data_IF_768363322822
#
_entry.id   IF_768363322822
#
_cell.length_a   1.000
_cell.length_b   1.000
_cell.length_c   1.000
_cell.angle_alpha   90.00
_cell.angle_beta   90.00
_cell.angle_gamma   90.00
#
_symmetry.space_group_name_H-M   'P 1'
#
loop_
_entity.id
_entity.type
_entity.pdbx_description
1 polymer ?
#
# COMPACT_ATOMS: atom_id res chain seq x y z
N UNK A 1 -56.95 -35.68 9.92
CA UNK A 1 -56.61 -35.74 8.63
C UNK A 1 -56.94 -34.56 7.84
N UNK A 2 -55.77 -33.04 8.72
CA UNK A 2 -55.63 -31.94 7.79
C UNK A 2 -54.00 -31.31 8.28
N UNK A 3 -53.52 -31.43 7.64
CA UNK A 3 -51.52 -31.54 7.63
C UNK A 3 -51.71 -30.65 6.34
N UNK A 4 -51.98 -29.59 6.16
CA UNK A 4 -51.80 -28.44 5.08
C UNK A 4 -52.39 -27.37 5.50
N UNK A 5 -51.40 -26.27 5.93
CA UNK A 5 -51.01 -25.30 6.71
C UNK A 5 -50.31 -24.40 6.38
N UNK A 6 -49.37 -25.05 7.24
CA UNK A 6 -47.94 -24.88 7.43
C UNK A 6 -46.79 -24.91 6.89
N UNK A 7 -47.09 -24.64 5.18
CA UNK A 7 -45.77 -24.61 4.11
C UNK A 7 -46.06 -23.18 3.94
N UNK A 8 -47.04 -22.83 3.64
CA UNK A 8 -47.14 -21.39 3.33
C UNK A 8 -46.91 -20.08 4.11
N UNK A 9 -46.89 -20.23 5.21
CA UNK A 9 -45.88 -19.54 6.35
C UNK A 9 -44.55 -19.15 5.78
N UNK A 10 -44.10 -19.92 5.60
CA UNK A 10 -42.49 -20.46 6.00
C UNK A 10 -41.91 -19.77 4.77
N UNK A 11 -42.57 -19.66 3.89
CA UNK A 11 -42.50 -19.13 2.25
C UNK A 11 -42.07 -17.58 2.38
N UNK A 12 -42.99 -17.12 2.92
CA UNK A 12 -43.14 -15.76 2.96
C UNK A 12 -42.22 -14.78 3.98
N UNK A 13 -41.79 -15.88 4.94
CA UNK A 13 -40.95 -15.57 5.80
C UNK A 13 -39.68 -15.62 4.52
N UNK A 14 -39.10 -16.27 4.41
CA UNK A 14 -37.76 -16.74 3.73
C UNK A 14 -37.54 -15.20 2.38
N UNK A 15 -38.83 -15.29 2.14
CA UNK A 15 -38.95 -14.00 0.75
C UNK A 15 -38.47 -12.43 1.72
N UNK A 16 -38.91 -12.70 2.60
CA UNK A 16 -38.61 -11.21 3.32
C UNK A 16 -37.27 -10.77 3.69
N UNK A 17 -36.69 -11.96 4.30
CA UNK A 17 -35.42 -12.13 4.60
C UNK A 17 -34.47 -12.04 3.73
N UNK A 18 -34.76 -12.49 2.48
CA UNK A 18 -33.97 -12.25 1.14
C UNK A 18 -34.01 -10.44 0.97
N UNK A 19 -34.78 -10.11 1.08
CA UNK A 19 -35.23 -8.34 0.18
C UNK A 19 -34.51 -7.82 1.28
N UNK A 20 -34.85 -8.18 2.92
CA UNK A 20 -34.09 -7.35 3.79
C UNK A 20 -32.57 -7.27 3.75
N UNK A 21 -31.78 -8.34 3.32
CA UNK A 21 -30.73 -8.29 2.83
C UNK A 21 -29.97 -7.70 2.32
N UNK A 22 -30.82 -7.88 0.55
CA UNK A 22 -30.62 -7.20 -0.33
C UNK A 22 -30.56 -5.62 0.01
N UNK A 23 -31.56 -5.19 0.80
CA UNK A 23 -31.69 -3.63 1.05
C UNK A 23 -30.83 -3.26 1.89
N UNK A 24 -30.11 -3.74 2.59
CA UNK A 24 -28.95 -3.57 3.82
C UNK A 24 -28.14 -3.75 2.86
N UNK A 25 -27.46 -5.05 1.74
CA UNK A 25 -26.40 -4.79 1.11
C UNK A 25 -26.27 -3.43 -0.01
N UNK A 26 -27.67 -3.15 -0.64
CA UNK A 26 -27.82 -1.57 -1.22
C UNK A 26 -27.50 -0.44 -0.58
N UNK A 27 -27.88 -0.61 0.75
CA UNK A 27 -27.68 0.44 1.81
C UNK A 27 -26.09 0.93 2.14
N UNK A 28 -25.11 -0.70 2.10
CA UNK A 28 -23.68 -0.43 2.56
C UNK A 28 -23.26 -0.01 1.24
N UNK A 29 -23.67 -0.44 0.05
CA UNK A 29 -23.12 -0.04 -0.98
C UNK A 29 -22.91 1.34 -1.42
N UNK A 30 -24.73 2.24 -1.09
CA UNK A 30 -24.98 3.00 -1.07
C UNK A 30 -24.15 4.36 -0.69
N UNK A 31 -24.17 3.52 1.35
CA UNK A 31 -23.17 4.11 1.85
C UNK A 31 -21.91 4.71 1.54
N UNK A 32 -21.51 3.64 1.00
CA UNK A 32 -19.51 3.16 0.66
C UNK A 32 -19.80 4.33 -0.56
N UNK A 33 -20.48 4.37 -1.38
CA UNK A 33 -20.93 5.06 -2.71
C UNK A 33 -21.02 6.59 -2.22
N UNK A 34 -21.58 6.82 -1.27
CA UNK A 34 -22.14 8.29 -0.56
C UNK A 34 -21.12 9.22 -0.11
N UNK A 35 -20.27 7.78 0.79
CA UNK A 35 -18.71 8.91 1.26
C UNK A 35 -17.85 9.14 0.25
N UNK A 36 -17.73 8.09 -0.49
CA UNK A 36 -16.92 8.23 -1.82
C UNK A 36 -16.46 9.46 -2.40
N UNK A 37 -17.87 9.81 -2.82
CA UNK A 37 -18.28 10.74 -3.45
C UNK A 37 -18.09 12.08 -2.52
N UNK A 38 -18.65 11.77 -1.47
CA UNK A 38 -18.30 12.94 -0.35
C UNK A 38 -16.61 13.44 -0.44
N UNK A 39 -16.12 12.55 -0.17
CA UNK A 39 -14.52 12.25 -0.06
C UNK A 39 -13.50 13.63 -1.40
N UNK A 40 -14.24 12.49 -2.41
CA UNK A 40 -13.88 12.88 -3.73
C UNK A 40 -14.64 14.62 -4.17
N UNK A 41 -15.76 14.77 -3.76
CA UNK A 41 -16.31 15.80 -3.81
C UNK A 41 -15.41 17.20 -3.00
N UNK A 42 -15.45 17.07 -2.13
CA UNK A 42 -14.59 17.83 -0.96
C UNK A 42 -13.26 17.61 -1.43
N UNK A 43 -12.20 16.94 -1.80
CA UNK A 43 -11.06 16.80 -2.50
C UNK A 43 -11.26 18.10 -3.98
N UNK A 44 -12.33 17.61 -5.01
CA UNK A 44 -12.02 18.53 -6.10
C UNK A 44 -12.49 19.81 -5.93
N UNK A 45 -13.05 20.45 -4.13
CA UNK A 45 -12.97 21.58 -3.54
C UNK A 45 -11.79 22.52 -3.11
N UNK A 46 -10.92 21.55 -2.47
CA UNK A 46 -9.92 22.29 -1.78
C UNK A 46 -9.35 22.30 -2.99
N UNK A 47 -8.00 21.34 -3.86
CA UNK A 47 -6.78 21.57 -4.26
C UNK A 47 -6.75 21.25 -5.46
N UNK A 48 -7.85 21.56 -6.41
CA UNK A 48 -8.15 21.66 -7.95
C UNK A 48 -7.64 20.72 -8.37
N UNK A 49 -8.06 20.49 -9.68
CA UNK A 49 -8.33 19.32 -10.45
C UNK A 49 -7.13 17.97 -10.46
N UNK A 50 -6.08 18.52 -10.85
CA UNK A 50 -5.04 17.97 -10.78
C UNK A 50 -4.44 17.13 -9.62
N UNK A 51 -4.37 17.91 -8.21
CA UNK A 51 -4.31 16.70 -7.04
C UNK A 51 -5.69 15.66 -7.06
N UNK A 52 -6.92 16.26 -7.82
CA UNK A 52 -7.74 14.91 -7.78
C UNK A 52 -7.81 14.04 -8.31
N UNK A 53 -7.01 14.35 -9.61
CA UNK A 53 -6.43 13.24 -10.57
C UNK A 53 -5.70 12.33 -9.95
N UNK A 54 -4.60 13.30 -9.16
CA UNK A 54 -3.53 12.59 -8.15
C UNK A 54 -3.83 11.08 -7.38
N UNK A 55 -5.23 12.21 -6.40
CA UNK A 55 -5.66 11.33 -5.80
C UNK A 55 -6.75 9.85 -5.95
N UNK A 56 -7.20 9.80 -7.59
CA UNK A 56 -8.02 8.73 -7.80
C UNK A 56 -6.99 7.72 -8.06
N UNK A 57 -6.01 8.47 -8.85
CA UNK A 57 -4.76 7.25 -9.29
C UNK A 57 -4.06 7.00 -8.18
N UNK A 58 -4.33 6.93 -6.68
CA UNK A 58 -3.45 6.98 -5.84
C UNK A 58 -4.54 5.94 -4.95
N UNK A 59 -5.79 5.80 -5.40
CA UNK A 59 -6.47 5.17 -4.90
C UNK A 59 -6.69 3.73 -5.65
N UNK A 60 -6.90 3.49 -7.07
CA UNK A 60 -6.41 2.85 -7.69
C UNK A 60 -5.12 1.76 -7.28
N UNK A 61 -4.07 2.87 -7.42
CA UNK A 61 -2.84 2.65 -6.87
C UNK A 61 -2.50 1.42 -5.81
N UNK A 62 -3.49 2.04 -4.72
CA UNK A 62 -3.56 1.29 -3.19
C UNK A 62 -3.38 -0.14 -3.29
N UNK A 63 -4.97 -0.45 -3.80
CA UNK A 63 -5.34 -1.95 -4.31
C UNK A 63 -4.09 -3.03 -4.56
N UNK A 64 -3.32 -2.17 -5.39
CA UNK A 64 -2.27 -2.64 -6.26
C UNK A 64 -1.15 -2.74 -5.35
N UNK A 65 -0.55 -1.78 -4.50
CA UNK A 65 0.34 -1.82 -3.99
C UNK A 65 0.08 -2.77 -3.01
N UNK A 66 -1.04 -3.07 -2.06
CA UNK A 66 -1.33 -4.29 -1.38
C UNK A 66 -1.30 -5.70 -2.34
N UNK A 67 -1.32 -5.95 -3.28
CA UNK A 67 -0.96 -7.14 -3.88
C UNK A 67 0.16 -7.31 -4.38
N UNK A 68 1.36 -6.26 -4.64
CA UNK A 68 2.86 -5.73 -4.67
C UNK A 68 3.45 -6.54 -3.38
N UNK A 69 2.93 -5.93 -2.15
CA UNK A 69 3.22 -6.55 -0.71
C UNK A 69 3.27 -7.62 -0.31
N UNK A 70 2.23 -8.39 -0.85
CA UNK A 70 1.90 -9.77 -0.67
C UNK A 70 2.91 -10.68 -1.40
N UNK A 71 3.39 -9.97 -2.55
CA UNK A 71 4.38 -10.94 -3.31
C UNK A 71 5.51 -11.06 -2.69
N UNK A 72 5.80 -8.81 -2.43
CA UNK A 72 7.20 -9.04 -1.85
C UNK A 72 7.47 -10.32 -0.74
N UNK A 73 6.22 -9.69 0.20
CA UNK A 73 6.30 -10.49 1.42
C UNK A 73 6.86 -12.32 1.42
N UNK A 74 6.35 -12.77 0.04
CA UNK A 74 6.69 -14.18 -0.42
C UNK A 74 7.96 -14.45 -0.67
N UNK A 75 8.69 -13.09 -0.98
CA UNK A 75 9.58 -13.81 -1.55
C UNK A 75 11.00 -12.86 -1.28
N UNK A 76 10.70 -11.62 0.46
CA UNK A 76 11.98 -11.66 1.01
C UNK A 76 12.43 -12.67 1.43
N UNK A 77 13.93 -12.18 2.01
CA UNK A 77 14.69 -13.19 2.61
C UNK A 77 16.00 -12.32 3.11
N UNK A 78 16.82 -13.28 3.37
CA UNK A 78 18.26 -12.57 4.22
C UNK A 78 18.82 -12.29 2.89
N UNK A 79 19.01 -12.84 1.97
CA UNK A 79 19.62 -12.37 0.40
C UNK A 79 19.48 -11.38 0.06
N UNK A 80 17.73 -10.78 0.37
CA UNK A 80 17.11 -9.69 -0.53
C UNK A 80 17.26 -8.48 0.94
N UNK A 81 17.48 -8.95 2.13
CA UNK A 81 17.52 -7.33 3.56
C UNK A 81 19.04 -6.79 2.67
N UNK A 82 18.59 -5.46 2.76
CA UNK A 82 19.73 -4.52 3.04
C UNK A 82 19.38 -4.01 3.96
N UNK A 83 20.59 -4.27 4.90
CA UNK A 83 20.98 -3.72 6.29
C UNK A 83 22.05 -2.82 5.72
N UNK A 84 22.37 -1.37 5.86
CA UNK A 84 23.59 -0.60 5.95
C UNK A 84 24.65 -0.70 7.13
N UNK A 85 24.17 -1.35 8.15
CA UNK A 85 25.32 -2.08 9.05
C UNK A 85 24.74 -3.49 9.88
N UNK A 86 26.09 -4.16 10.66
CA UNK A 86 25.18 -5.23 11.00
C UNK A 86 24.96 -5.32 12.62
N UNK A 87 25.49 -3.82 13.09
CA UNK A 87 25.29 -3.73 14.36
C UNK A 87 24.05 -3.38 14.97
N UNK A 88 22.96 -3.48 13.49
CA UNK A 88 21.21 -3.29 13.82
C UNK A 88 20.71 -4.87 13.88
N UNK A 89 21.15 -5.98 14.01
CA UNK A 89 20.66 -6.98 14.22
C UNK A 89 19.97 -7.89 15.31
N UNK A 90 19.71 -6.73 16.50
CA UNK A 90 19.16 -6.76 17.48
C UNK A 90 17.44 -6.64 17.48
N UNK A 91 16.91 -7.73 17.31
CA UNK A 91 15.42 -7.85 17.60
C UNK A 91 14.38 -6.84 16.91
N UNK A 92 14.45 -7.75 15.24
CA UNK A 92 13.28 -7.66 15.13
C UNK A 92 12.57 -9.03 14.25
N UNK A 93 11.36 -9.02 14.55
CA UNK A 93 10.75 -10.71 14.06
C UNK A 93 10.00 -10.29 13.03
N UNK A 94 9.93 -8.98 12.35
CA UNK A 94 9.56 -8.42 11.46
C UNK A 94 9.76 -9.75 10.12
N UNK A 95 9.10 -9.93 9.10
CA UNK A 95 9.76 -10.67 7.95
C UNK A 95 9.99 -9.33 7.20
N UNK A 96 9.21 -7.87 6.60
CA UNK A 96 9.90 -6.89 6.43
C UNK A 96 11.14 -6.39 6.93
N UNK A 97 12.00 -6.73 8.18
CA UNK A 97 13.09 -5.96 8.43
C UNK A 97 14.19 -6.18 7.39
N UNK A 98 14.98 -4.63 7.06
CA UNK A 98 15.77 -4.49 6.13
C UNK A 98 15.29 -4.55 4.63
N UNK A 99 13.92 -4.92 4.43
CA UNK A 99 13.64 -4.91 2.79
C UNK A 99 13.13 -3.72 1.94
N UNK A 100 12.76 -2.55 3.10
CA UNK A 100 12.54 -1.12 2.38
C UNK A 100 13.18 -0.56 1.14
N UNK A 101 14.65 -0.57 1.51
CA UNK A 101 15.08 -0.27 0.17
C UNK A 101 15.06 -1.26 -1.16
N UNK A 102 15.12 -2.14 -1.11
CA UNK A 102 14.64 -3.33 -1.92
C UNK A 102 13.75 -3.13 -2.63
N UNK A 103 12.55 -3.32 -1.38
CA UNK A 103 11.10 -3.21 -1.79
C UNK A 103 10.73 -1.54 -2.89
N UNK A 104 11.21 -0.85 -2.71
CA UNK A 104 10.99 0.27 -2.66
C UNK A 104 11.63 0.41 -4.28
N UNK A 105 12.92 0.33 -4.49
CA UNK A 105 13.65 0.24 -5.70
C UNK A 105 12.89 -0.81 -6.79
N UNK A 106 12.32 -1.92 -6.28
CA UNK A 106 11.89 -3.22 -6.90
C UNK A 106 9.98 -2.03 -7.53
N UNK A 107 9.56 -1.22 -6.59
CA UNK A 107 8.40 -0.56 -7.03
C UNK A 107 9.05 0.25 -8.32
N UNK A 108 9.37 1.09 -8.64
CA UNK A 108 9.99 2.61 -8.88
C UNK A 108 9.43 2.17 -10.55
N UNK A 109 10.11 1.06 -10.93
CA UNK A 109 9.63 0.35 -12.48
C UNK A 109 8.41 0.42 -12.80
N UNK A 110 7.87 -0.62 -11.97
CA UNK A 110 6.10 -1.09 -12.22
C UNK A 110 5.68 0.22 -12.06
N UNK A 111 5.64 1.07 -11.64
CA UNK A 111 4.71 2.36 -11.61
C UNK A 111 5.16 2.96 -12.61
N UNK A 112 6.25 3.42 -13.14
CA UNK A 112 6.94 4.12 -14.25
C UNK A 112 6.20 3.24 -15.67
N UNK A 113 6.57 2.26 -15.61
CA UNK A 113 5.68 1.50 -16.63
C UNK A 113 4.02 1.54 -16.85
N UNK A 114 3.41 1.38 -15.49
CA UNK A 114 2.11 1.21 -15.45
C UNK A 114 1.36 2.99 -15.57
N UNK A 115 1.90 3.79 -15.40
CA UNK A 115 0.90 5.38 -14.81
C UNK A 115 1.80 6.18 -15.50
N UNK A 116 2.80 5.83 -16.46
CA UNK A 116 3.77 7.00 -16.24
C UNK A 116 3.96 8.21 -15.42
N UNK A 117 4.26 7.88 -14.28
CA UNK A 117 4.28 8.41 -12.96
C UNK A 117 6.04 8.94 -12.71
N UNK A 118 6.10 9.67 -12.60
CA UNK A 118 7.96 10.09 -12.47
C UNK A 118 7.83 9.78 -10.75
N UNK A 119 8.58 8.58 -10.41
CA UNK A 119 8.69 8.09 -9.47
C UNK A 119 10.13 7.89 -9.16
N UNK A 120 10.17 8.48 -7.29
CA UNK A 120 11.55 8.79 -7.12
C UNK A 120 11.58 8.06 -6.39
N UNK A 121 12.96 7.49 -6.13
CA UNK A 121 13.90 6.47 -4.76
C UNK A 121 14.13 7.70 -3.48
N UNK A 122 13.35 7.39 -2.34
CA UNK A 122 13.91 8.12 -0.94
C UNK A 122 14.41 7.00 -0.38
N UNK A 123 16.01 7.82 0.67
CA UNK A 123 16.30 7.11 1.73
C UNK A 123 16.60 8.55 2.66
N UNK A 124 15.79 8.52 4.04
CA UNK A 124 16.30 9.44 5.14
C UNK A 124 14.92 8.88 6.56
N UNK A 125 14.42 10.02 6.66
CA UNK A 125 13.99 9.62 8.28
C UNK A 125 12.26 9.90 8.41
N UNK A 126 11.58 8.67 9.07
CA UNK A 126 10.18 9.27 9.05
C UNK A 126 10.18 9.96 10.66
N UNK A 127 9.41 10.30 11.05
CA UNK A 127 8.90 11.17 12.14
C UNK A 127 7.95 11.08 12.61
N UNK A 128 7.66 10.60 13.86
CA UNK A 128 6.26 10.34 14.36
C UNK A 128 5.85 11.12 15.24
N UNK A 129 5.04 12.54 15.36
CA UNK A 129 4.87 13.10 16.57
C UNK A 129 3.49 13.43 17.65
N UNK A 130 3.75 11.66 18.10
CA UNK A 130 2.79 11.07 18.55
C UNK A 130 3.29 11.14 20.13
N UNK A 131 4.46 12.32 20.47
CA UNK A 131 5.25 12.33 21.70
C UNK A 131 6.22 11.06 22.66
N UNK A 132 5.69 9.94 21.97
CA UNK A 132 6.81 8.75 22.17
C UNK A 132 7.45 8.22 21.34
N UNK A 133 6.96 8.15 20.21
CA UNK A 133 8.32 7.39 18.90
C UNK A 133 9.47 8.53 18.49
N UNK A 134 10.69 8.17 18.49
CA UNK A 134 11.63 9.18 18.04
C UNK A 134 11.40 9.03 16.63
N UNK A 135 12.65 9.52 16.08
CA UNK A 135 13.00 9.76 14.80
C UNK A 135 13.46 7.97 14.23
N UNK A 136 12.75 7.60 13.44
CA UNK A 136 12.79 6.13 12.21
C UNK A 136 14.61 5.70 12.31
N UNK A 137 14.75 4.72 12.37
CA UNK A 137 16.42 4.54 11.52
C UNK A 137 16.32 4.93 10.14
N UNK A 138 16.96 5.36 9.19
CA UNK A 138 17.24 5.60 7.81
C UNK A 138 16.28 4.52 7.45
N UNK A 139 15.65 4.93 6.96
CA UNK A 139 13.92 4.08 5.53
C UNK A 139 14.32 4.62 4.43
N UNK A 140 13.73 3.51 3.98
CA UNK A 140 13.27 4.19 2.04
C UNK A 140 11.93 3.80 1.64
N UNK A 141 11.54 5.11 1.03
CA UNK A 141 10.20 4.88 0.56
C UNK A 141 10.20 5.61 -1.46
N UNK A 142 8.94 5.64 -1.45
CA UNK A 142 8.96 6.47 -3.08
C UNK A 142 7.80 7.54 -3.03
N UNK A 143 8.71 8.49 -3.94
CA UNK A 143 7.47 9.23 -3.87
C UNK A 143 7.20 9.82 -5.26
N UNK A 144 6.03 10.18 -5.90
CA UNK A 144 5.73 10.50 -6.87
C UNK A 144 5.15 12.09 -6.82
N UNK A 145 5.59 13.25 -7.82
CA UNK A 145 5.27 14.25 -7.31
C UNK A 145 6.58 15.12 -7.41
N UNK A 146 6.40 16.93 -6.91
CA UNK A 146 7.58 17.59 -6.53
C UNK A 146 7.99 17.40 -4.97
N UNK A 147 8.83 18.07 -4.30
CA UNK A 147 8.75 17.86 -2.94
C UNK A 147 7.63 18.62 -2.26
N UNK A 148 6.94 19.84 -2.87
CA UNK A 148 5.90 20.76 -2.03
C UNK A 148 4.69 19.60 -2.28
N UNK A 149 4.66 18.98 -3.41
CA UNK A 149 3.27 17.86 -3.55
C UNK A 149 3.68 16.78 -4.04
N UNK A 150 4.10 15.70 -2.72
CA UNK A 150 4.54 14.60 -2.91
C UNK A 150 3.46 13.56 -2.80
N UNK A 151 2.71 12.57 -3.62
CA UNK A 151 2.48 11.12 -2.75
C UNK A 151 3.88 10.12 -2.36
N UNK A 152 3.36 10.03 -1.03
CA UNK A 152 4.45 9.06 -0.29
C UNK A 152 3.89 7.61 -0.62
N UNK A 153 4.79 6.55 -1.18
CA UNK A 153 4.53 5.60 -0.91
C UNK A 153 5.62 4.40 -0.14
N UNK A 154 4.88 3.90 0.58
CA UNK A 154 5.77 2.60 1.14
C UNK A 154 4.95 1.53 1.34
N UNK A 155 6.11 0.43 0.88
CA UNK A 155 5.44 -0.88 1.24
C UNK A 155 6.14 -1.66 2.22
N UNK A 156 6.26 -1.15 3.21
CA UNK A 156 7.34 -2.01 4.09
C UNK A 156 7.13 -0.59 5.39
N UNK A 157 5.57 0.30 5.61
CA UNK A 157 5.01 1.24 6.66
C UNK A 157 5.25 -0.04 7.98
N UNK A 158 4.90 -0.74 7.89
CA UNK A 158 5.32 -1.87 9.07
C UNK A 158 6.74 -2.24 9.83
N UNK A 159 7.75 -1.81 9.06
CA UNK A 159 9.15 -1.83 9.56
C UNK A 159 9.27 -0.77 11.15
N UNK A 160 8.47 0.32 10.64
CA UNK A 160 8.92 1.68 11.18
C UNK A 160 8.40 1.68 12.96
N UNK A 161 7.92 0.43 13.15
CA UNK A 161 7.62 0.26 14.49
C UNK A 161 6.58 1.06 15.06
N UNK A 162 5.34 1.66 13.99
CA UNK A 162 4.58 2.47 14.80
C UNK A 162 3.01 1.98 15.01
N UNK A 163 2.29 2.24 16.15
CA UNK A 163 1.30 1.36 16.05
C UNK A 163 -0.04 1.00 15.15
N UNK A 164 0.32 1.95 14.19
CA UNK A 164 -1.00 1.89 13.30
C UNK A 164 -0.45 0.71 12.54
N UNK A 165 -1.80 -0.14 12.05
CA UNK A 165 -1.61 -1.58 11.84
C UNK A 165 -1.94 -1.53 9.94
N UNK A 166 -1.45 0.07 9.43
CA UNK A 166 -1.33 -0.22 8.48
C UNK A 166 0.17 -0.87 7.59
N UNK A 167 0.70 -1.86 6.83
CA UNK A 167 1.50 -2.67 5.81
C UNK A 167 2.34 -1.63 4.98
N UNK A 168 1.22 -0.93 4.20
CA UNK A 168 1.54 -0.25 3.20
C UNK A 168 0.78 1.20 3.31
N UNK A 169 1.80 2.20 3.21
CA UNK A 169 1.47 3.47 3.31
C UNK A 169 1.21 4.16 1.67
N UNK A 170 0.13 4.87 1.42
CA UNK A 170 -0.08 5.31 -0.03
C UNK A 170 -0.66 6.66 0.30
N UNK A 171 -0.25 7.84 0.80
CA UNK A 171 -0.99 9.18 0.72
C UNK A 171 -0.44 10.21 0.27
N UNK A 172 -0.87 11.46 0.26
CA UNK A 172 0.23 12.78 0.32
C UNK A 172 0.39 13.05 1.45
N UNK A 173 1.68 13.94 1.31
CA UNK A 173 2.74 13.89 2.31
C UNK A 173 1.84 14.67 3.55
N UNK A 174 1.04 16.06 2.49
CA UNK A 174 0.31 16.76 3.82
C UNK A 174 -0.58 15.94 4.53
N UNK A 175 -1.55 14.99 3.78
CA UNK A 175 -2.02 14.24 4.69
C UNK A 175 -1.46 13.37 5.92
N UNK A 176 -0.78 13.37 5.41
CA UNK A 176 0.82 12.25 6.08
C UNK A 176 1.29 13.47 7.71
N UNK A 177 1.41 14.19 7.34
CA UNK A 177 1.55 15.18 8.31
C UNK A 177 0.54 15.98 9.22
N UNK A 178 -0.91 15.95 8.56
CA UNK A 178 -2.24 16.05 9.62
C UNK A 178 -2.22 14.70 10.37
N UNK A 179 -1.45 13.81 10.33
CA UNK A 179 -1.76 12.47 10.79
C UNK A 179 -0.47 12.36 11.50
N UNK A 180 0.32 12.78 12.01
CA UNK A 180 1.63 13.36 12.60
C UNK A 180 2.41 12.17 12.43
N UNK A 181 2.74 12.24 10.67
CA UNK A 181 3.82 10.92 10.28
C UNK A 181 4.24 11.91 9.13
N UNK A 182 5.97 12.23 9.56
CA UNK A 182 6.48 13.30 8.77
C UNK A 182 7.92 12.72 7.78
N UNK A 183 7.53 11.86 6.42
CA UNK A 183 8.84 11.86 5.66
C UNK A 183 9.85 12.87 5.41
N UNK A 184 10.95 12.55 6.06
CA UNK A 184 12.10 13.65 5.33
C UNK A 184 13.27 13.06 5.22
N UNK A 185 12.88 13.23 3.43
CA UNK A 185 14.09 12.33 2.66
C UNK A 185 15.43 13.23 2.66
N UNK A 186 16.93 13.13 3.13
CA UNK A 186 17.96 13.17 2.71
C UNK A 186 18.29 13.05 1.47
N UNK A 187 17.96 11.89 0.82
CA UNK A 187 18.63 11.79 -0.45
C UNK A 187 17.23 11.40 -1.49
N UNK A 188 17.68 11.80 -2.47
CA UNK A 188 16.38 11.24 -3.73
C UNK A 188 17.12 10.86 -4.99
N UNK A 189 16.86 9.59 -5.60
CA UNK A 189 17.51 9.26 -6.75
C UNK A 189 16.36 8.70 -7.91
N UNK A 190 17.12 8.73 -8.95
CA UNK A 190 16.03 8.16 -9.95
C UNK A 190 16.54 6.62 -9.99
N UNK A 191 15.63 6.20 -10.48
CA UNK A 191 15.41 4.50 -10.90
C UNK A 191 17.16 4.48 -11.69
N UNK A 192 17.36 4.72 -12.83
CA UNK A 192 18.79 4.81 -13.39
C UNK A 192 19.85 5.06 -12.66
N UNK A 193 20.05 5.92 -11.27
CA UNK A 193 20.89 6.05 -10.39
C UNK A 193 20.84 4.84 -9.29
N UNK A 194 20.43 4.40 -8.82
CA UNK A 194 20.19 3.02 -8.30
C UNK A 194 21.48 2.01 -8.80
N UNK A 195 21.91 2.22 -10.49
CA UNK A 195 22.66 1.06 -10.33
C UNK A 195 24.26 1.30 -9.82
N UNK A 196 24.22 2.21 -9.57
CA UNK A 196 25.59 2.79 -8.50
C UNK A 196 24.93 2.37 -6.87
N UNK A 197 24.15 2.23 -6.31
CA UNK A 197 24.11 2.26 -5.16
C UNK A 197 24.06 0.67 -4.57
N UNK A 198 24.25 0.48 -2.95
CA UNK A 198 24.16 -0.57 -2.47
C UNK A 198 23.21 -2.08 -2.35
N UNK A 199 22.48 -1.19 -2.60
CA UNK A 199 20.45 -2.03 -3.00
C UNK A 199 20.60 -2.66 -3.83
N UNK A 200 20.94 -1.98 -5.09
CA UNK A 200 21.36 -3.01 -6.87
C UNK A 200 21.28 -4.24 -6.80
N UNK A 201 22.26 -5.11 -5.79
CA UNK A 201 22.86 -6.21 -6.47
C UNK A 201 21.20 -6.72 -5.51
N UNK A 202 21.20 -6.51 -4.28
CA UNK A 202 19.73 -6.96 -3.45
C UNK A 202 18.17 -6.81 -4.37
N UNK A 203 18.24 -5.80 -5.21
CA UNK A 203 17.08 -5.68 -6.12
C UNK A 203 17.08 -6.26 -7.09
N UNK A 204 18.50 -7.08 -7.45
CA UNK A 204 18.13 -7.63 -8.71
C UNK A 204 17.78 -9.44 -8.32
N UNK A 205 18.41 -9.76 -7.25
CA UNK A 205 18.06 -11.23 -6.26
C UNK A 205 16.72 -10.82 -6.38
N UNK A 206 15.82 -9.65 -6.18
CA UNK A 206 14.75 -9.67 -5.71
C UNK A 206 13.60 -9.63 -7.16
N UNK A 207 14.02 -8.91 -7.91
CA UNK A 207 13.50 -9.25 -9.35
C UNK A 207 13.58 -10.64 -9.97
N UNK A 208 14.41 -11.19 -9.67
CA UNK A 208 14.65 -13.00 -10.38
C UNK A 208 13.71 -13.70 -9.31
N UNK A 209 13.34 -13.39 -8.03
CA UNK A 209 13.15 -14.27 -7.03
C UNK A 209 11.08 -14.15 -7.50
N UNK A 210 11.10 -12.40 -7.47
CA UNK A 210 9.53 -12.22 -8.00
C UNK A 210 9.21 -12.67 -9.58
N UNK A 211 10.08 -13.03 -10.75
CA UNK A 211 10.24 -13.34 -11.78
C UNK A 211 9.52 -14.72 -11.81
N UNK A 212 10.23 -15.59 -11.06
CA UNK A 212 10.26 -17.18 -10.95
C UNK A 212 8.34 -17.47 -10.44
N UNK A 213 8.04 -16.89 -9.60
CA UNK A 213 6.42 -17.01 -8.67
C UNK A 213 5.63 -16.39 -9.89
N UNK A 214 5.49 -15.89 -10.80
CA UNK A 214 4.45 -15.65 -11.91
C UNK A 214 4.24 -16.83 -12.56
N UNK A 215 4.93 -17.69 -12.46
CA UNK A 215 4.95 -18.94 -13.14
C UNK A 215 3.93 -19.81 -12.69
N UNK A 216 3.76 -20.00 -11.36
CA UNK A 216 3.08 -20.62 -10.57
C UNK A 216 1.78 -19.46 -10.50
N UNK A 217 1.11 -18.34 -10.27
CA UNK A 217 0.26 -18.02 -10.88
C UNK A 217 -0.69 -18.55 -12.86
N UNK A 218 0.25 -18.70 -13.31
CA UNK A 218 -0.28 -19.37 -14.79
C UNK A 218 -0.81 -20.68 -14.97
N UNK A 219 -0.15 -21.59 -13.67
CA UNK A 219 -0.43 -22.87 -13.46
C UNK A 219 -2.09 -23.17 -12.24
N UNK A 220 -2.19 -22.00 -11.63
CA UNK A 220 -3.44 -22.27 -10.58
C UNK A 220 -4.55 -21.77 -11.05
N UNK A 221 -4.45 -20.95 -12.43
CA UNK A 221 -5.97 -20.44 -13.02
C UNK A 221 -5.96 -21.39 -14.66
N UNK A 222 -5.64 -22.46 -14.53
CA UNK A 222 -5.96 -23.87 -15.23
C UNK A 222 -6.59 -25.51 -14.92
N UNK A 223 -7.26 -24.76 -13.53
CA UNK A 223 -8.24 -26.17 -12.92
C UNK A 223 -9.64 -25.30 -13.00
#
# INVERSE_FOLDING_TARGET
>A
MRLIDRARVKSAAAQRSSGLTRLLADRDLLATTTHRVRVLRALLEQEGAQQTAVFLRAWKLSKRLRGYRDVLAKTWSEVTCYQPSLQSLQSSTSPSFGQCGVSSAWLIPRLSWHQRLRATYCVGHVIFDDGRRGTSAAHCWVEIGSSTRRLVIDLTFDQLGHPDPRQVLCAPHQRLLDESIDYQSEGRMRFRHLRADDVWQRYKILVDATAVRRDWTAVLTRR
#
